data_IF_206551060292
#
_entry.id   IF_206551060292
#
_cell.length_a   1.000
_cell.length_b   1.000
_cell.length_c   1.000
_cell.angle_alpha   90.00
_cell.angle_beta   90.00
_cell.angle_gamma   90.00
#
_symmetry.space_group_name_H-M   'P 1'
#
loop_
_entity.id
_entity.type
_entity.pdbx_description
1 polymer ?
#
# COMPACT_ATOMS: atom_id res chain seq x y z
N UNK A 1 1.77 15.46 8.46
CA UNK A 1 0.30 13.75 8.05
C UNK A 1 0.51 13.44 6.86
N UNK A 2 0.75 12.46 6.56
CA UNK A 2 1.09 11.90 5.27
C UNK A 2 -0.01 10.64 4.94
N UNK A 3 -0.80 10.86 3.88
CA UNK A 3 -1.69 10.29 3.76
C UNK A 3 -1.89 9.36 2.15
N UNK A 4 -1.34 8.30 2.28
CA UNK A 4 -1.23 7.24 0.95
C UNK A 4 -1.29 8.14 -0.42
N UNK A 5 -0.03 7.54 -1.47
CA UNK A 5 0.24 8.41 -2.50
C UNK A 5 0.03 6.55 -3.70
N UNK A 6 -0.16 5.63 -3.31
CA UNK A 6 -0.47 4.61 -3.72
C UNK A 6 -1.46 5.35 -4.99
N UNK A 7 -1.45 5.04 -6.16
CA UNK A 7 -1.87 5.42 -7.42
C UNK A 7 -3.08 4.14 -7.33
N UNK A 8 -4.36 4.14 -7.63
CA UNK A 8 -5.71 3.09 -7.53
C UNK A 8 -5.31 2.13 -9.32
N UNK A 9 -4.40 2.67 -9.97
CA UNK A 9 -4.27 1.89 -11.20
C UNK A 9 -3.21 0.88 -10.80
N UNK A 10 -2.41 0.81 -9.89
CA UNK A 10 -2.29 -0.29 -8.99
C UNK A 10 -2.36 -1.30 -8.61
N UNK A 11 -3.95 -1.04 -8.33
CA UNK A 11 -4.89 -2.36 -8.11
C UNK A 11 -5.37 -2.70 -9.08
N UNK A 12 -5.29 -2.92 -10.34
CA UNK A 12 -4.68 -3.76 -11.67
C UNK A 12 -3.47 -4.03 -11.94
N UNK A 13 -2.68 -4.18 -11.77
CA UNK A 13 -1.33 -4.76 -11.91
C UNK A 13 -1.53 -5.89 -11.15
N UNK A 14 -0.46 -7.12 -11.72
CA UNK A 14 0.00 -8.39 -11.22
C UNK A 14 -0.12 -8.01 -10.22
N UNK A 15 -0.01 -9.49 -9.00
CA UNK A 15 -0.01 -9.27 -7.55
C UNK A 15 1.66 -8.87 -7.34
N UNK A 16 2.56 -8.87 -8.35
CA UNK A 16 3.79 -8.87 -7.71
C UNK A 16 4.30 -7.21 -7.90
N UNK A 17 3.64 -6.91 -9.21
CA UNK A 17 4.27 -5.46 -9.38
C UNK A 17 3.36 -4.73 -8.44
N UNK A 18 2.04 -5.11 -7.68
CA UNK A 18 1.02 -4.78 -6.55
C UNK A 18 2.41 -4.04 -5.38
N UNK A 19 2.96 -5.53 -5.40
CA UNK A 19 3.98 -5.77 -3.96
C UNK A 19 4.93 -4.90 -4.22
N UNK A 20 5.48 -4.85 -5.26
CA UNK A 20 7.07 -3.53 -5.62
C UNK A 20 5.99 -2.24 -5.02
N UNK A 21 5.30 -2.19 -5.62
CA UNK A 21 4.81 -0.42 -5.12
C UNK A 21 4.01 -0.21 -3.91
N UNK A 22 3.70 -1.38 -3.37
CA UNK A 22 3.02 -1.24 -1.99
C UNK A 22 4.71 -0.87 -0.67
N UNK A 23 5.67 -2.09 -1.22
CA UNK A 23 7.11 -2.15 -0.65
C UNK A 23 7.73 -0.24 -0.67
N UNK A 24 7.75 -0.01 -2.14
CA UNK A 24 8.23 1.31 -2.35
C UNK A 24 7.28 2.57 -1.56
N UNK A 25 6.16 2.54 -1.65
CA UNK A 25 5.61 3.37 -0.68
C UNK A 25 5.93 3.36 1.01
N UNK A 26 5.95 1.87 1.29
CA UNK A 26 5.94 1.87 2.23
C UNK A 26 7.65 2.21 2.85
N UNK A 27 8.84 2.24 2.37
CA UNK A 27 9.90 2.58 2.35
C UNK A 27 9.71 4.19 2.69
N UNK A 28 9.01 4.60 1.91
CA UNK A 28 8.99 6.47 1.76
C UNK A 28 8.35 6.87 2.96
N UNK A 29 7.97 5.90 3.93
CA UNK A 29 7.03 6.25 4.93
C UNK A 29 8.20 6.16 5.99
N UNK A 30 8.94 4.81 5.99
CA UNK A 30 9.93 4.51 6.98
C UNK A 30 10.71 5.20 7.39
N UNK A 31 11.45 5.56 6.13
CA UNK A 31 12.40 7.04 6.05
C UNK A 31 12.29 8.55 6.38
N UNK A 32 11.36 8.16 7.15
CA UNK A 32 10.48 9.59 7.83
C UNK A 32 10.31 8.70 9.18
N UNK A 33 10.25 7.98 9.68
CA UNK A 33 10.52 7.86 11.15
C UNK A 33 9.02 8.14 12.28
N UNK A 34 8.04 8.30 11.62
CA UNK A 34 6.98 8.23 12.05
C UNK A 34 5.74 8.00 11.87
N UNK A 35 4.94 7.99 12.34
CA UNK A 35 3.28 7.04 12.15
C UNK A 35 2.76 7.57 11.03
N UNK A 36 2.67 6.35 10.07
CA UNK A 36 1.64 6.42 8.91
C UNK A 36 0.56 6.14 8.63
N UNK A 37 -0.35 6.54 7.85
CA UNK A 37 -1.35 5.60 7.52
C UNK A 37 -1.50 5.26 6.28
N UNK A 38 -1.42 3.86 6.00
CA UNK A 38 -1.59 3.46 4.69
C UNK A 38 -2.96 3.62 3.88
N UNK A 39 -3.46 4.50 2.87
CA UNK A 39 -4.37 4.67 1.92
C UNK A 39 -4.24 4.61 0.64
N UNK A 40 -5.25 4.40 -0.16
CA UNK A 40 -4.79 5.54 -1.05
C UNK A 40 -4.65 6.83 -1.77
N UNK A 41 -4.01 7.38 -2.89
CA UNK A 41 -4.24 8.08 -3.16
C UNK A 41 -5.55 9.44 -3.79
N UNK A 42 -6.64 8.37 -4.29
CA UNK A 42 -7.69 8.46 -4.88
C UNK A 42 -9.05 7.14 -4.32
N UNK A 43 -9.82 7.81 -4.43
CA UNK A 43 -11.40 6.86 -4.37
C UNK A 43 -10.98 5.64 -4.98
N UNK A 44 -11.04 4.43 -4.48
CA UNK A 44 -11.47 3.10 -4.80
C UNK A 44 -12.86 3.30 -6.62
N UNK A 45 -12.04 2.97 -7.60
CA UNK A 45 -13.01 2.88 -9.13
C UNK A 45 -14.04 1.22 -8.73
N UNK A 46 -15.22 2.01 -9.13
CA UNK A 46 -16.23 1.04 -8.72
C UNK A 46 -16.52 -0.61 -9.19
N UNK A 47 -15.25 -0.46 -10.42
CA UNK A 47 -14.92 -1.66 -11.36
C UNK A 47 -13.69 -2.43 -10.88
N UNK A 48 -13.04 -2.19 -9.34
CA UNK A 48 -12.01 -2.77 -8.86
C UNK A 48 -12.59 -3.85 -8.32
N UNK A 49 -12.11 -5.30 -8.76
CA UNK A 49 -12.29 -6.47 -7.72
C UNK A 49 -11.89 -6.44 -6.37
N UNK A 50 -13.39 -6.66 -5.23
CA UNK A 50 -12.80 -6.95 -4.03
C UNK A 50 -11.62 -7.79 -3.68
N UNK A 51 -11.04 -8.61 -4.56
CA UNK A 51 -10.47 -9.69 -3.96
C UNK A 51 -8.44 -8.28 -4.13
N UNK A 52 -8.21 -7.38 -5.09
CA UNK A 52 -7.47 -6.90 -5.13
C UNK A 52 -7.33 -5.66 -3.97
N UNK A 53 -8.60 -5.37 -3.18
CA UNK A 53 -8.48 -4.53 -2.32
C UNK A 53 -7.73 -5.23 -1.52
N UNK A 54 -8.66 -6.12 -1.11
CA UNK A 54 -7.66 -7.71 0.23
C UNK A 54 -6.15 -7.93 -0.17
N UNK A 55 -5.76 -7.77 -1.36
CA UNK A 55 -4.69 -8.74 -1.56
C UNK A 55 -3.51 -7.04 -1.30
N UNK A 56 -3.82 -5.91 -1.74
CA UNK A 56 -3.08 -4.74 -1.03
C UNK A 56 -3.31 -4.71 0.51
N UNK A 57 -4.51 -4.79 1.08
CA UNK A 57 -4.35 -4.73 2.90
C UNK A 57 -3.67 -6.06 3.30
N UNK A 58 -3.62 -6.86 2.26
CA UNK A 58 -2.79 -7.93 3.25
C UNK A 58 -0.83 -7.61 3.29
N UNK A 59 -0.52 -7.29 1.87
CA UNK A 59 0.23 -6.80 0.99
C UNK A 59 0.77 -5.78 2.26
N UNK A 60 0.15 -4.54 2.37
CA UNK A 60 0.71 -3.53 3.82
C UNK A 60 0.80 -4.31 5.01
N UNK A 61 0.25 -4.70 5.79
CA UNK A 61 -0.41 -5.45 7.01
C UNK A 61 1.32 -6.61 7.10
N UNK A 62 1.53 -7.51 5.66
CA UNK A 62 3.09 -7.93 5.80
C UNK A 62 4.35 -7.36 6.21
N UNK A 63 3.87 -6.21 4.81
CA UNK A 63 5.29 -5.60 5.24
C UNK A 63 5.53 -4.62 6.34
N UNK A 64 4.30 -3.83 6.73
CA UNK A 64 4.37 -3.08 7.90
C UNK A 64 4.65 -3.46 8.88
N UNK A 65 4.17 -4.88 9.35
CA UNK A 65 4.47 -5.84 10.21
C UNK A 65 6.15 -5.97 10.87
N UNK A 66 7.03 -5.88 9.56
CA UNK A 66 8.58 -5.90 9.56
C UNK A 66 9.12 -5.35 9.82
N UNK A 67 8.32 -3.98 10.11
CA UNK A 67 9.27 -2.61 10.24
C UNK A 67 8.96 -2.14 12.00
N UNK A 68 8.11 -2.83 12.64
CA UNK A 68 7.88 -2.67 13.93
C UNK A 68 8.75 -3.31 15.18
N UNK A 69 9.41 -3.88 14.36
CA UNK A 69 10.56 -5.11 15.34
C UNK A 69 11.94 -4.88 15.51
N UNK A 70 11.96 -3.49 14.62
CA UNK A 70 13.44 -3.13 14.93
C UNK A 70 13.70 -1.71 15.41
#
# INVERSE_FOLDING_TARGET
>A
MWRGNLDPCALYSTEEELEDRVMEMLDSFAFKGGRYIANLGHGIYPDVEPEKVAAFVDLVHRHSAHDIAT
#
